data_IF_360064376750
#
_entry.id   IF_360064376750
#
_cell.length_a   1.000
_cell.length_b   1.000
_cell.length_c   1.000
_cell.angle_alpha   90.00
_cell.angle_beta   90.00
_cell.angle_gamma   90.00
#
_symmetry.space_group_name_H-M   'P 1'
#
loop_
_entity.id
_entity.type
_entity.pdbx_description
1 polymer ?
#
# COMPACT_ATOMS: atom_id res chain seq x y z
N UNK A 1 14.76 9.73 20.77
CA UNK A 1 14.07 8.02 20.00
C UNK A 1 12.69 8.83 19.75
N UNK A 2 12.09 8.29 18.78
CA UNK A 2 10.67 8.10 18.22
C UNK A 2 9.86 7.04 18.57
N UNK A 3 8.39 7.39 19.87
CA UNK A 3 7.58 6.72 20.08
C UNK A 3 6.85 5.75 19.24
N UNK A 4 6.82 4.58 18.56
CA UNK A 4 6.73 3.78 17.83
C UNK A 4 5.31 3.22 18.85
N UNK A 5 3.83 3.12 18.40
CA UNK A 5 3.25 2.62 18.65
C UNK A 5 2.63 2.20 17.70
N UNK A 6 1.65 0.93 17.61
CA UNK A 6 1.45 -0.37 16.93
C UNK A 6 -0.51 0.22 16.87
N UNK A 7 -1.00 -0.24 15.76
CA UNK A 7 -2.34 -0.37 15.08
C UNK A 7 -2.97 -2.04 15.59
N UNK A 8 -1.96 -2.61 16.04
CA UNK A 8 -2.71 -3.83 16.16
C UNK A 8 -3.27 -4.03 17.16
N UNK A 9 -4.46 -5.40 16.95
CA UNK A 9 -5.90 -5.50 17.94
C UNK A 9 -6.89 -3.88 17.79
N UNK A 10 -6.75 -3.06 17.07
CA UNK A 10 -7.59 -1.65 16.71
C UNK A 10 -8.14 -1.77 15.62
N UNK A 11 -9.19 -0.95 15.71
CA UNK A 11 -9.79 0.01 14.65
C UNK A 11 -9.22 1.10 13.53
N UNK A 12 -8.32 1.30 13.72
CA UNK A 12 -7.56 2.59 13.29
C UNK A 12 -7.33 2.30 12.02
N UNK A 13 -6.40 1.34 11.22
CA UNK A 13 -6.40 1.41 10.24
C UNK A 13 -7.75 1.06 9.62
N UNK A 14 -9.03 0.66 9.95
CA UNK A 14 -10.53 0.85 9.21
C UNK A 14 -10.91 1.95 9.06
N UNK A 15 -10.62 2.43 10.20
CA UNK A 15 -11.38 4.05 10.42
C UNK A 15 -10.66 5.37 9.40
N UNK A 16 -9.07 5.05 9.25
CA UNK A 16 -8.44 5.38 8.27
C UNK A 16 -8.53 4.93 7.00
N UNK A 17 -9.23 4.42 6.82
CA UNK A 17 -9.07 3.56 5.19
C UNK A 17 -7.81 3.17 4.53
N UNK A 18 -6.99 3.05 5.71
CA UNK A 18 -5.74 1.75 5.24
C UNK A 18 -5.83 0.18 5.14
N UNK A 19 -7.27 -0.19 5.89
CA UNK A 19 -8.09 -1.37 5.99
C UNK A 19 -9.17 -2.06 5.16
N UNK A 20 -9.87 -2.98 4.67
CA UNK A 20 -11.09 -3.38 3.94
C UNK A 20 -11.65 -4.55 4.79
N UNK A 21 -12.99 -3.88 5.40
CA UNK A 21 -13.58 -5.07 5.96
C UNK A 21 -14.06 -6.12 4.96
N UNK A 22 -14.81 -7.05 5.15
CA UNK A 22 -15.44 -8.11 4.17
C UNK A 22 -16.34 -7.80 4.11
N UNK A 23 -17.37 -6.80 4.37
CA UNK A 23 -18.31 -6.15 4.20
C UNK A 23 -18.30 -5.21 2.96
N UNK A 24 -17.10 -4.74 3.10
CA UNK A 24 -16.53 -3.27 2.59
C UNK A 24 -16.41 -3.61 0.92
N UNK A 25 -15.42 -5.53 0.99
CA UNK A 25 -15.37 -6.00 -0.18
C UNK A 25 -16.19 -6.70 -0.91
N UNK A 26 -17.04 -7.20 -0.10
CA UNK A 26 -18.50 -7.43 -0.80
C UNK A 26 -19.18 -6.70 -1.37
N UNK A 27 -19.13 -5.28 -1.07
CA UNK A 27 -20.29 -4.45 -1.39
C UNK A 27 -19.39 -3.54 -2.96
N UNK A 28 -18.29 -4.43 -3.24
CA UNK A 28 -18.15 -3.60 -4.37
C UNK A 28 -17.19 -2.28 -4.19
N UNK A 29 -17.64 -1.69 -3.20
CA UNK A 29 -17.47 -0.07 -2.83
C UNK A 29 -16.64 0.49 -1.74
N UNK A 30 -14.99 0.05 -1.95
CA UNK A 30 -14.04 0.17 -1.10
C UNK A 30 -13.88 2.20 -1.03
N UNK A 31 -14.35 2.72 0.31
CA UNK A 31 -13.90 3.67 0.04
C UNK A 31 -12.46 3.77 0.41
N UNK A 32 -11.59 4.28 -0.75
CA UNK A 32 -10.19 4.15 -1.02
C UNK A 32 -9.17 5.40 -1.58
N UNK A 33 -8.66 6.45 -0.98
CA UNK A 33 -8.23 7.17 -2.04
C UNK A 33 -8.80 8.72 -2.37
N UNK A 34 -9.92 8.43 -1.40
CA UNK A 34 -11.03 9.85 -1.63
C UNK A 34 -11.95 9.45 -2.58
N UNK A 35 -12.30 7.93 -2.91
CA UNK A 35 -12.94 7.63 -3.42
C UNK A 35 -13.23 6.25 -3.42
N UNK A 36 -15.48 5.72 -4.03
CA UNK A 36 -15.13 4.47 -3.86
C UNK A 36 -14.70 4.21 -5.09
N UNK A 37 -14.08 2.54 -5.11
CA UNK A 37 -13.22 1.92 -5.95
C UNK A 37 -14.04 0.41 -5.58
N UNK A 38 -13.66 -0.61 -6.53
CA UNK A 38 -13.72 -1.75 -6.61
C UNK A 38 -12.13 -2.28 -6.89
N UNK A 39 -12.08 -2.89 -5.33
CA UNK A 39 -10.63 -3.10 -5.57
C UNK A 39 -10.66 -5.11 -5.86
N UNK A 40 -11.82 -5.62 -6.70
CA UNK A 40 -11.85 -6.69 -7.11
C UNK A 40 -11.32 -7.02 -8.68
N UNK A 41 -10.73 -8.01 -9.28
CA UNK A 41 -10.29 -7.75 -10.31
C UNK A 41 -11.79 -8.36 -10.93
N UNK A 42 -11.53 -7.64 -12.39
CA UNK A 42 -12.51 -8.24 -13.54
C UNK A 42 -12.58 -10.02 -13.91
N UNK A 43 -13.28 -10.25 -14.24
CA UNK A 43 -13.41 -11.61 -14.73
C UNK A 43 -11.91 -11.96 -15.71
N UNK A 44 -11.63 -13.21 -15.30
CA UNK A 44 -10.29 -12.90 -15.69
C UNK A 44 -9.03 -12.53 -15.53
N UNK A 45 -9.05 -11.44 -14.49
CA UNK A 45 -7.95 -10.86 -13.93
C UNK A 45 -6.92 -11.55 -13.43
N UNK A 46 -7.47 -12.26 -12.70
CA UNK A 46 -6.50 -13.15 -12.15
C UNK A 46 -4.99 -13.97 -12.62
N UNK A 47 -5.44 -14.03 -14.15
CA UNK A 47 -4.66 -14.56 -15.49
C UNK A 47 -3.24 -13.42 -15.66
N UNK A 48 -3.65 -12.13 -15.15
CA UNK A 48 -2.75 -10.66 -15.49
C UNK A 48 -1.37 -11.29 -15.14
N UNK A 49 -0.17 -11.52 -15.63
CA UNK A 49 0.95 -11.30 -15.37
C UNK A 49 1.77 -11.17 -14.28
N UNK A 50 1.32 -9.58 -14.11
CA UNK A 50 1.63 -8.91 -13.40
C UNK A 50 0.66 -9.37 -11.84
N UNK A 51 -0.24 -9.45 -12.10
CA UNK A 51 -1.08 -9.67 -10.79
C UNK A 51 -0.45 -10.77 -9.81
N UNK A 52 -0.33 -11.92 -10.98
CA UNK A 52 0.46 -13.43 -10.59
C UNK A 52 1.81 -13.27 -9.70
N UNK A 53 2.56 -12.22 -10.39
CA UNK A 53 3.56 -11.87 -9.92
C UNK A 53 3.89 -11.19 -8.36
N UNK A 54 2.94 -10.31 -8.34
CA UNK A 54 2.75 -9.37 -7.37
C UNK A 54 2.03 -10.76 -5.89
N UNK A 55 1.08 -11.45 -6.43
CA UNK A 55 0.36 -11.81 -5.41
C UNK A 55 1.25 -12.99 -4.53
N UNK A 56 1.98 -13.77 -5.47
CA UNK A 56 3.22 -15.13 -5.68
C UNK A 56 4.29 -14.34 -4.70
N UNK A 57 4.58 -13.02 -4.81
CA UNK A 57 5.77 -12.70 -4.54
C UNK A 57 5.54 -12.03 -3.00
N UNK A 58 4.37 -12.54 -2.27
CA UNK A 58 4.06 -11.85 -1.01
C UNK A 58 3.53 -13.74 -0.40
N UNK A 59 3.24 -14.40 -1.46
CA UNK A 59 2.52 -15.47 -0.98
C UNK A 59 0.70 -15.81 -0.57
N UNK A 60 0.58 -14.67 -1.23
CA UNK A 60 -1.11 -14.49 -0.50
C UNK A 60 -2.08 -14.33 -1.87
N UNK A 61 -3.29 -14.66 -2.24
CA UNK A 61 -3.96 -14.31 -3.17
C UNK A 61 -4.34 -12.65 -3.08
N UNK A 62 -4.91 -12.28 -4.36
CA UNK A 62 -5.47 -10.85 -4.76
C UNK A 62 -6.31 -10.37 -3.70
N UNK A 63 -7.22 -11.04 -2.98
CA UNK A 63 -8.44 -10.67 -2.17
C UNK A 63 -7.33 -10.30 -0.65
N UNK A 64 -6.89 -11.31 -0.23
CA UNK A 64 -5.79 -10.69 0.72
C UNK A 64 -4.92 -10.16 0.37
N UNK A 65 -4.37 -9.92 -0.45
CA UNK A 65 -3.45 -9.03 -0.85
C UNK A 65 -3.88 -7.31 -0.53
N UNK A 66 -5.08 -6.86 -1.32
CA UNK A 66 -5.58 -5.74 -1.53
C UNK A 66 -6.77 -5.62 0.15
N UNK A 67 -6.78 -6.78 1.15
CA UNK A 67 -7.09 -6.36 2.41
C UNK A 67 -6.56 -5.00 2.77
N UNK A 68 -5.27 -4.89 2.82
CA UNK A 68 -4.08 -3.87 2.87
C UNK A 68 -3.57 -2.76 2.32
N UNK A 69 -4.02 -1.54 2.43
CA UNK A 69 -3.46 -0.44 1.11
C UNK A 69 -2.12 0.63 1.90
N UNK A 70 -1.27 1.45 1.24
CA UNK A 70 -0.51 2.59 1.92
C UNK A 70 -1.43 3.62 1.67
N UNK A 71 -1.45 3.75 3.14
CA UNK A 71 -1.97 5.40 4.44
C UNK A 71 -1.20 5.76 4.67
N UNK A 72 -0.90 7.02 4.38
CA UNK A 72 -0.29 8.15 5.66
C UNK A 72 -1.56 9.01 6.22
N UNK A 73 -1.10 9.14 7.58
CA UNK A 73 -1.97 10.22 8.15
C UNK A 73 -1.46 11.32 9.13
N UNK A 74 -1.83 12.84 9.13
CA UNK A 74 -1.49 13.52 10.36
C UNK A 74 -2.63 13.85 11.08
N UNK A 75 -2.17 13.88 12.31
CA UNK A 75 -3.07 14.22 13.64
C UNK A 75 -2.34 15.49 14.09
N UNK A 76 -3.32 16.71 14.75
CA UNK A 76 -2.84 17.59 15.47
C UNK A 76 -3.46 17.44 17.06
N UNK A 77 -3.22 17.67 18.07
CA UNK A 77 -3.81 18.06 19.71
C UNK A 77 -3.67 19.34 19.73
N UNK A 78 -4.76 19.65 19.70
CA UNK A 78 -5.51 21.25 20.47
C UNK A 78 -6.55 21.41 21.17
N UNK A 79 -6.31 21.99 22.48
CA UNK A 79 -6.97 22.09 23.49
C UNK A 79 -8.02 20.46 24.07
N UNK A 80 -7.24 19.87 23.40
CA UNK A 80 -8.16 18.46 23.98
C UNK A 80 -8.59 17.99 23.25
N UNK A 81 -8.92 18.16 21.89
CA UNK A 81 -9.23 17.61 20.49
C UNK A 81 -8.86 17.48 19.45
N UNK A 82 -8.65 15.95 19.22
CA UNK A 82 -8.15 15.54 17.53
C UNK A 82 -8.42 15.94 16.55
N UNK A 83 -7.80 16.61 15.78
CA UNK A 83 -8.06 16.39 14.14
C UNK A 83 -7.08 16.26 13.58
N UNK A 84 -8.08 15.22 12.49
CA UNK A 84 -7.16 14.75 11.11
C UNK A 84 -7.09 15.89 10.10
N UNK A 85 -5.56 15.98 9.75
CA UNK A 85 -5.01 17.67 9.06
C UNK A 85 -5.03 17.00 7.78
N UNK A 86 -4.16 15.72 8.04
CA UNK A 86 -3.72 15.37 5.95
C UNK A 86 -4.04 13.95 6.01
N UNK A 87 -4.36 13.35 4.67
CA UNK A 87 -4.08 11.72 4.70
C UNK A 87 -4.13 11.63 3.04
N UNK A 88 -2.63 11.21 2.70
CA UNK A 88 -2.58 10.21 1.50
C UNK A 88 -2.53 9.21 1.57
N UNK A 89 -2.48 8.56 0.33
CA UNK A 89 -3.16 7.06 -0.23
C UNK A 89 -2.04 6.52 -1.69
N UNK A 90 -2.44 5.35 -1.90
CA UNK A 90 -1.82 5.13 -3.15
C UNK A 90 -0.24 5.51 -3.74
N UNK A 91 -0.08 6.64 -4.95
CA UNK A 91 0.86 7.23 -5.61
C UNK A 91 1.12 8.62 -4.50
N UNK A 92 0.21 9.13 -3.48
CA UNK A 92 0.14 10.13 -2.93
C UNK A 92 1.37 9.82 -1.66
N UNK A 93 1.84 8.39 -1.38
CA UNK A 93 2.98 8.62 -0.69
C UNK A 93 4.19 8.48 -1.20
N UNK A 94 4.22 8.44 -2.40
CA UNK A 94 5.75 8.45 -3.34
C UNK A 94 7.14 9.58 -2.13
N UNK A 95 6.23 10.63 -2.63
CA UNK A 95 6.90 11.43 -1.74
C UNK A 95 7.73 11.26 -0.42
N UNK A 96 6.95 10.02 0.08
CA UNK A 96 7.88 9.65 1.62
C UNK A 96 8.62 8.49 1.16
N UNK A 97 9.02 8.21 0.08
CA UNK A 97 9.48 7.10 -0.31
C UNK A 97 10.42 6.94 -1.39
N UNK A 98 11.90 7.98 -0.72
CA UNK A 98 12.51 8.58 -1.25
C UNK A 98 13.72 8.20 -2.33
N UNK A 99 13.51 6.78 -2.49
CA UNK A 99 14.37 6.07 -3.56
C UNK A 99 14.00 6.62 -4.59
N UNK A 100 13.00 6.81 -4.82
CA UNK A 100 12.32 6.79 -6.72
C UNK A 100 12.92 8.19 -6.97
N UNK A 101 13.01 8.75 -6.19
CA UNK A 101 14.09 10.40 -5.90
C UNK A 101 15.37 10.44 -6.58
N UNK A 102 16.06 9.26 -5.72
CA UNK A 102 17.54 9.10 -6.03
C UNK A 102 17.47 8.36 -7.46
N UNK A 103 17.06 7.56 -7.95
CA UNK A 103 16.84 7.13 -8.71
C UNK A 103 16.76 7.49 -10.01
N UNK A 104 15.53 8.10 -10.21
CA UNK A 104 15.38 9.58 -10.83
C UNK A 104 16.83 10.28 -11.47
N UNK A 105 17.96 10.55 -10.60
CA UNK A 105 19.36 11.19 -10.87
C UNK A 105 20.36 10.03 -11.31
N UNK A 106 20.24 9.18 -11.33
CA UNK A 106 20.76 7.78 -12.32
C UNK A 106 21.22 7.96 -13.47
N UNK A 107 22.36 7.85 -14.30
CA UNK A 107 22.71 7.87 -15.61
C UNK A 107 21.96 6.89 -16.18
N UNK A 108 20.92 6.47 -16.29
CA UNK A 108 19.90 5.46 -16.46
C UNK A 108 18.67 6.11 -15.98
N UNK A 109 18.33 6.46 -15.34
CA UNK A 109 16.84 6.73 -14.44
C UNK A 109 16.82 5.87 -13.58
N UNK A 110 15.44 5.84 -13.65
CA UNK A 110 15.18 4.02 -12.94
C UNK A 110 15.67 2.84 -13.40
N UNK A 111 15.54 2.91 -15.04
CA UNK A 111 16.01 1.75 -15.51
C UNK A 111 14.65 0.90 -15.54
N UNK A 112 13.50 0.69 -15.12
CA UNK A 112 12.21 -0.22 -15.00
C UNK A 112 11.99 -0.82 -15.86
N UNK A 113 12.07 -2.35 -16.20
CA UNK A 113 11.70 -3.16 -16.87
C UNK A 113 10.33 -3.84 -16.33
N UNK A 114 9.88 -3.57 -15.09
CA UNK A 114 9.08 -4.48 -14.45
C UNK A 114 9.28 -4.25 -12.56
N UNK A 115 8.86 -5.20 -12.48
CA UNK A 115 8.85 -5.26 -10.82
C UNK A 115 10.45 -5.84 -10.19
N UNK A 116 11.57 -4.72 -9.77
CA UNK A 116 12.82 -5.37 -9.47
C UNK A 116 13.18 -5.25 -8.26
N UNK A 117 12.29 -4.85 -7.45
CA UNK A 117 13.07 -4.57 -6.03
C UNK A 117 13.25 -5.91 -5.28
N UNK A 118 13.43 -6.31 -4.22
CA UNK A 118 13.64 -7.85 -3.76
C UNK A 118 13.29 -7.30 -2.24
N UNK A 119 12.48 -8.23 -1.39
CA UNK A 119 12.64 -8.38 0.51
C UNK A 119 13.98 -8.37 0.22
N UNK A 120 14.60 -7.64 1.55
CA UNK A 120 16.06 -7.49 2.26
C UNK A 120 16.82 -9.27 2.21
N UNK A 121 15.82 -10.15 2.88
CA UNK A 121 16.61 -11.71 2.50
C UNK A 121 16.75 -12.29 1.42
N UNK A 122 16.10 -11.64 0.14
CA UNK A 122 16.03 -12.12 -1.31
C UNK A 122 17.03 -11.55 -2.21
N UNK A 123 18.07 -11.16 -1.38
CA UNK A 123 19.18 -10.50 -2.54
C UNK A 123 20.26 -11.49 -3.05
N UNK A 124 20.30 -12.73 -1.88
CA UNK A 124 21.00 -13.35 -2.04
C UNK A 124 21.40 -14.75 -2.63
N UNK A 125 19.77 -14.98 -2.66
CA UNK A 125 19.31 -15.98 -3.92
C UNK A 125 18.79 -15.94 -4.94
N UNK A 126 19.50 -14.66 -5.47
CA UNK A 126 19.27 -14.40 -7.24
C UNK A 126 20.66 -14.67 -7.79
N UNK A 127 20.91 -15.68 -7.92
CA UNK A 127 22.11 -16.13 -8.63
C UNK A 127 21.91 -15.37 -9.80
N UNK A 128 23.21 -15.11 -10.34
CA UNK A 128 23.16 -13.89 -11.90
C UNK A 128 22.64 -15.13 -12.57
#
# INVERSE_FOLDING_TARGET
>A
SFPWASSFESDFNYDFQASVTKEEWESAAVEYNFQAVDLRLPEGGEENPFIAKLTASVGRDWPTYRQEGPGVSAFVLEDGVVYHTYSAYSRGIDGLWGMYQWLDRAPLGRNETGMWWCRHDEYDSKTT
#
